data_IF_760347612725
#
_entry.id   IF_760347612725
#
_cell.length_a   1.000
_cell.length_b   1.000
_cell.length_c   1.000
_cell.angle_alpha   90.00
_cell.angle_beta   90.00
_cell.angle_gamma   90.00
#
_symmetry.space_group_name_H-M   'P 1'
#
loop_
_entity.id
_entity.type
_entity.pdbx_description
1 polymer ?
#
# COMPACT_ATOMS: atom_id res chain seq x y z
N UNK A 1 4.51 21.26 11.87
CA UNK A 1 4.27 19.64 11.94
C UNK A 1 3.40 19.01 11.03
N UNK A 2 2.12 19.84 11.04
CA UNK A 2 1.61 19.37 9.74
C UNK A 2 1.68 19.28 8.37
N UNK A 3 2.72 20.24 7.88
CA UNK A 3 3.23 19.88 6.80
C UNK A 3 4.11 18.29 6.56
N UNK A 4 4.73 18.01 7.78
CA UNK A 4 5.44 16.90 7.69
C UNK A 4 4.55 15.90 7.87
N UNK A 5 3.30 15.58 8.22
CA UNK A 5 2.57 14.54 8.14
C UNK A 5 1.73 14.37 7.05
N UNK A 6 1.55 15.61 6.35
CA UNK A 6 0.71 15.37 4.95
C UNK A 6 2.13 14.73 4.09
N UNK A 7 3.42 15.20 4.06
CA UNK A 7 4.34 14.67 3.02
C UNK A 7 4.25 12.94 3.56
N UNK A 8 4.68 12.21 4.76
CA UNK A 8 4.75 11.36 5.08
C UNK A 8 3.76 10.65 4.77
N UNK A 9 2.70 11.02 4.90
CA UNK A 9 1.31 10.18 4.71
C UNK A 9 0.72 9.98 2.92
N UNK A 10 0.80 11.05 2.17
CA UNK A 10 1.20 10.83 0.60
C UNK A 10 2.58 9.97 0.44
N UNK A 11 3.97 10.29 1.20
CA UNK A 11 4.48 9.19 0.58
C UNK A 11 4.72 7.48 1.17
N UNK A 12 3.67 7.11 2.28
CA UNK A 12 3.73 5.69 2.92
C UNK A 12 2.29 5.10 1.94
N UNK A 13 1.22 5.94 1.57
CA UNK A 13 0.53 5.94 0.29
C UNK A 13 1.05 5.27 -1.02
N UNK A 14 1.77 6.09 -1.95
CA UNK A 14 2.19 5.93 -2.57
C UNK A 14 3.26 4.63 -2.42
N UNK A 15 3.81 4.24 -1.50
CA UNK A 15 4.66 3.06 -1.38
C UNK A 15 3.42 1.62 -1.20
N UNK A 16 2.54 1.91 -0.46
CA UNK A 16 1.15 1.63 -0.41
C UNK A 16 0.55 0.83 -1.80
N UNK A 17 0.25 2.06 -2.74
CA UNK A 17 -0.15 1.39 -4.13
C UNK A 17 1.11 1.19 -4.76
N UNK A 18 2.60 1.13 -4.62
CA UNK A 18 3.48 0.80 -5.31
C UNK A 18 3.18 -0.84 -4.93
N UNK A 19 2.58 -1.18 -3.69
CA UNK A 19 2.31 -2.69 -3.19
C UNK A 19 0.98 -3.24 -3.66
N UNK A 20 0.29 -2.35 -4.91
CA UNK A 20 -1.15 -3.27 -5.32
C UNK A 20 -2.10 -2.79 -4.37
N UNK A 21 -1.71 -2.13 -3.45
CA UNK A 21 -2.89 -1.53 -2.60
C UNK A 21 -3.74 -0.94 -2.97
N UNK A 22 -4.96 -0.98 -3.09
CA UNK A 22 -6.28 0.27 -3.81
C UNK A 22 -6.44 0.59 -2.79
N UNK A 23 -5.81 2.39 -2.35
CA UNK A 23 -6.04 3.26 -1.21
C UNK A 23 -7.86 4.35 -1.77
N UNK A 24 -8.59 3.95 -1.02
CA UNK A 24 -9.89 4.69 -0.97
C UNK A 24 -9.69 5.90 -1.05
N UNK A 25 -9.28 6.24 0.70
CA UNK A 25 -9.26 7.46 1.19
C UNK A 25 -8.02 7.69 2.17
N UNK A 26 -7.07 8.56 2.39
CA UNK A 26 -5.67 8.53 3.01
C UNK A 26 -6.18 9.63 4.06
N UNK A 27 -5.98 9.87 5.42
CA UNK A 27 -5.84 11.05 6.71
C UNK A 27 -4.67 10.87 7.28
N UNK A 28 -4.72 12.18 8.17
CA UNK A 28 -3.93 11.84 9.26
C UNK A 28 -4.22 13.21 9.92
N UNK A 29 -4.11 12.80 11.69
CA UNK A 29 -4.47 13.23 12.83
C UNK A 29 -3.86 13.36 14.01
N UNK A 30 -3.43 14.24 14.23
CA UNK A 30 -2.83 14.67 15.89
C UNK A 30 -3.28 15.77 17.08
N UNK A 31 -2.55 15.18 17.54
CA UNK A 31 -3.29 16.18 19.47
C UNK A 31 -2.36 16.89 19.53
N UNK A 32 -1.07 17.07 18.65
CA UNK A 32 -0.33 18.17 18.65
C UNK A 32 0.55 18.21 19.42
N UNK A 33 0.25 16.56 20.14
CA UNK A 33 1.54 16.78 22.13
C UNK A 33 2.03 15.74 22.16
N UNK A 34 1.39 14.48 21.71
CA UNK A 34 2.36 13.35 22.09
C UNK A 34 1.62 12.14 20.78
N UNK A 35 0.75 12.29 19.99
CA UNK A 35 -0.07 11.07 19.35
C UNK A 35 0.37 11.76 17.79
N UNK A 36 0.26 11.30 17.13
CA UNK A 36 -0.44 11.15 15.25
C UNK A 36 -0.52 9.80 15.15
N UNK A 37 -1.40 10.00 14.10
CA UNK A 37 -2.08 8.79 13.36
C UNK A 37 -1.99 8.95 11.99
N UNK A 38 -1.79 8.15 10.94
CA UNK A 38 -2.04 7.78 9.66
C UNK A 38 -3.04 6.95 8.98
N UNK A 39 -4.26 7.69 8.48
CA UNK A 39 -5.35 6.26 8.62
C UNK A 39 -5.79 6.15 6.74
N UNK A 40 -5.65 4.87 6.72
CA UNK A 40 -6.02 4.42 5.21
C UNK A 40 -6.95 3.43 4.97
N UNK A 41 -7.99 4.33 4.11
CA UNK A 41 -9.36 3.19 3.89
C UNK A 41 -8.50 2.79 2.18
N UNK A 42 -8.95 1.10 2.76
CA UNK A 42 -8.74 0.00 1.50
C UNK A 42 -9.74 -0.23 1.39
N UNK A 43 -9.23 -0.58 -0.35
CA UNK A 43 -10.52 -2.17 -0.48
C UNK A 43 -10.43 -3.21 -0.04
N UNK A 44 -9.21 -3.84 -0.22
CA UNK A 44 -8.53 -5.25 0.49
C UNK A 44 -7.58 -5.18 1.80
N UNK A 45 -7.85 -5.31 2.53
CA UNK A 45 -7.02 -5.95 4.03
C UNK A 45 -5.57 -7.11 3.36
N UNK A 46 -6.11 -7.90 2.37
CA UNK A 46 -5.50 -9.05 2.03
C UNK A 46 -5.23 -8.99 0.33
N UNK A 47 -4.56 -8.91 -0.04
CA UNK A 47 -4.28 -9.11 -1.44
C UNK A 47 -4.36 -10.57 -2.20
N UNK A 48 -4.89 -10.68 -2.97
CA UNK A 48 -5.01 -12.47 -3.96
C UNK A 48 -4.01 -12.76 -3.96
N UNK A 49 -3.80 -13.78 -3.56
CA UNK A 49 -2.24 -15.01 -4.28
C UNK A 49 -2.44 -15.10 -5.36
N UNK A 50 -3.29 -14.52 -6.59
CA UNK A 50 -2.45 -14.28 -7.56
C UNK A 50 -2.26 -13.04 -8.17
N UNK A 51 -1.06 -12.63 -9.33
CA UNK A 51 -1.28 -11.70 -10.01
C UNK A 51 -1.13 -11.58 -11.70
N UNK A 52 -1.80 -10.77 -11.92
CA UNK A 52 -2.51 -10.28 -12.79
C UNK A 52 -1.03 -9.67 -13.91
N UNK A 53 -0.34 -10.05 -14.86
CA UNK A 53 0.79 -9.35 -15.58
C UNK A 53 0.25 -9.13 -16.83
N UNK A 54 0.81 -7.71 -17.15
CA UNK A 54 0.18 -7.38 -18.79
C UNK A 54 1.58 -7.11 -19.76
N UNK A 55 1.96 -8.09 -20.65
CA UNK A 55 2.81 -8.04 -21.26
C UNK A 55 2.91 -7.13 -22.40
N UNK A 56 3.94 -7.52 -23.56
CA UNK A 56 3.89 -6.65 -24.62
C UNK A 56 2.33 -6.92 -25.75
N UNK A 57 2.39 -6.59 -26.74
CA UNK A 57 1.45 -6.32 -27.74
C UNK A 57 1.79 -7.86 -28.60
N UNK A 58 1.13 -8.44 -29.21
CA UNK A 58 0.95 -10.27 -29.20
C UNK A 58 1.57 -10.09 -30.64
N UNK A 59 1.84 -9.44 -31.52
CA UNK A 59 2.40 -9.07 -32.86
C UNK A 59 3.96 -8.64 -32.57
N UNK A 60 4.52 -8.17 -31.37
CA UNK A 60 5.62 -8.29 -31.03
C UNK A 60 6.32 -9.49 -30.85
N UNK A 61 6.77 -10.21 -31.82
CA UNK A 61 7.12 -11.27 -31.78
C UNK A 61 8.10 -11.44 -30.58
N UNK A 62 8.90 -10.90 -30.83
CA UNK A 62 10.42 -11.36 -29.88
C UNK A 62 10.53 -11.21 -28.25
N UNK A 63 9.52 -9.56 -28.79
CA UNK A 63 8.76 -9.33 -27.09
C UNK A 63 8.41 -10.35 -25.99
N UNK A 64 7.17 -10.77 -27.41
CA UNK A 64 6.49 -12.16 -26.40
C UNK A 64 6.76 -13.41 -26.33
N UNK A 65 7.85 -13.81 -27.68
CA UNK A 65 8.42 -14.80 -27.24
C UNK A 65 9.79 -14.84 -25.93
N UNK A 66 10.14 -13.89 -25.54
CA UNK A 66 10.51 -13.33 -24.44
C UNK A 66 9.71 -13.58 -23.43
N UNK A 67 8.52 -12.95 -23.40
CA UNK A 67 7.76 -12.78 -22.09
C UNK A 67 7.25 -13.93 -21.53
N UNK A 68 6.64 -14.94 -22.87
CA UNK A 68 6.47 -16.24 -22.46
C UNK A 68 8.05 -17.24 -21.97
N UNK A 69 8.75 -17.28 -22.69
CA UNK A 69 10.26 -17.53 -22.21
C UNK A 69 10.39 -17.59 -20.37
N UNK A 70 10.81 -16.27 -20.54
CA UNK A 70 10.74 -15.83 -18.91
C UNK A 70 9.61 -16.34 -17.89
N UNK A 71 8.15 -15.96 -18.21
CA UNK A 71 7.32 -16.17 -17.29
C UNK A 71 6.39 -17.66 -17.58
N UNK A 72 6.57 -18.36 -18.81
CA UNK A 72 5.53 -19.47 -19.47
C UNK A 72 5.49 -20.49 -17.81
N UNK A 73 6.67 -20.96 -17.31
CA UNK A 73 6.96 -21.94 -16.05
C UNK A 73 6.54 -21.41 -15.11
N UNK A 74 6.26 -20.17 -14.74
CA UNK A 74 5.57 -19.59 -13.60
C UNK A 74 4.24 -19.38 -13.70
N UNK A 75 3.49 -19.55 -15.24
CA UNK A 75 2.05 -18.97 -15.25
C UNK A 75 1.07 -19.98 -14.74
N UNK A 76 0.42 -19.77 -13.83
CA UNK A 76 -1.12 -20.28 -14.00
C UNK A 76 -1.83 -20.67 -15.26
N UNK A 77 -1.46 -19.64 -16.06
CA UNK A 77 -2.49 -19.12 -16.81
C UNK A 77 -2.13 -17.79 -17.77
N UNK A 78 -1.66 -18.45 -19.37
CA UNK A 78 -1.15 -17.29 -20.36
C UNK A 78 -2.22 -17.37 -21.25
N UNK A 79 -2.76 -15.93 -22.09
CA UNK A 79 -3.88 -15.48 -22.71
C UNK A 79 -3.39 -14.54 -23.70
N UNK A 80 -4.34 -14.12 -24.53
CA UNK A 80 -4.23 -12.84 -24.94
C UNK A 80 -5.58 -11.61 -24.32
N UNK A 81 -5.07 -10.62 -24.42
CA UNK A 81 -6.07 -9.63 -23.74
C UNK A 81 -6.06 -8.59 -23.94
N UNK A 82 -7.09 -7.76 -25.19
CA UNK A 82 -7.26 -6.57 -25.70
C UNK A 82 -5.65 -6.54 -26.65
N UNK A 83 -5.01 -7.37 -27.36
CA UNK A 83 -3.72 -7.59 -28.12
C UNK A 83 -2.30 -7.52 -27.10
N UNK A 84 -2.64 -7.79 -25.91
CA UNK A 84 -1.44 -7.98 -25.21
C UNK A 84 -1.46 -9.66 -24.94
N UNK A 85 -0.35 -9.87 -24.53
CA UNK A 85 -0.14 -11.17 -23.64
C UNK A 85 -0.47 -10.99 -22.17
N UNK A 86 -0.99 -11.85 -21.66
CA UNK A 86 -1.36 -11.59 -19.79
C UNK A 86 -0.95 -12.85 -19.67
N UNK A 87 -0.83 -12.89 -18.41
CA UNK A 87 -0.01 -14.26 -17.78
C UNK A 87 -0.55 -13.98 -16.04
N UNK A 88 -1.04 -15.19 -15.36
CA UNK A 88 -1.74 -15.25 -14.24
C UNK A 88 -0.41 -15.69 -13.78
N UNK A 89 0.07 -15.41 -12.46
CA UNK A 89 1.21 -16.09 -11.80
C UNK A 89 0.49 -16.08 -10.24
N UNK A 90 0.93 -17.18 -9.40
CA UNK A 90 0.79 -17.66 -8.06
C UNK A 90 1.35 -16.52 -7.12
N UNK A 91 1.28 -15.94 -6.10
CA UNK A 91 1.91 -14.91 -5.19
C UNK A 91 1.60 -15.37 -4.15
N UNK A 92 2.63 -14.44 -3.10
CA UNK A 92 2.36 -14.60 -1.48
C UNK A 92 1.41 -13.82 -1.36
N UNK A 93 -0.04 -14.30 -0.62
CA UNK A 93 -0.96 -13.53 0.26
C UNK A 93 0.02 -12.54 0.89
N UNK A 94 -0.47 -11.44 0.85
CA UNK A 94 0.23 -9.83 1.03
C UNK A 94 -0.95 -9.24 1.93
N UNK A 95 -0.30 -9.49 3.54
CA UNK A 95 -1.78 -8.58 4.31
C UNK A 95 -0.98 -7.05 4.37
N UNK A 96 -2.06 -6.21 4.32
CA UNK A 96 -1.56 -4.75 4.25
C UNK A 96 -0.60 -4.53 5.81
N UNK A 97 -1.28 -5.51 6.96
CA UNK A 97 -0.38 -5.04 7.86
C UNK A 97 1.38 -5.44 8.12
N UNK A 98 1.38 -6.65 7.51
CA UNK A 98 2.70 -6.74 7.20
C UNK A 98 3.50 -5.91 6.52
N UNK A 99 2.83 -5.78 5.31
CA UNK A 99 3.17 -4.82 4.20
C UNK A 99 3.85 -3.32 4.69
N UNK A 100 2.90 -3.02 5.75
CA UNK A 100 2.85 -0.95 6.01
C UNK A 100 4.06 -1.42 7.27
N UNK A 101 4.29 -2.40 7.81
CA UNK A 101 4.81 -2.72 8.96
C UNK A 101 6.54 -2.55 8.32
N UNK A 102 6.62 -3.53 7.29
CA UNK A 102 8.01 -3.26 6.11
C UNK A 102 8.63 -2.05 5.23
N UNK A 103 7.45 -1.16 4.67
CA UNK A 103 7.26 -0.25 4.69
C UNK A 103 8.02 1.12 5.83
N UNK A 104 7.19 0.92 6.58
CA UNK A 104 7.87 2.22 7.52
C UNK A 104 9.03 1.50 8.36
N UNK A 105 9.34 0.02 8.49
CA UNK A 105 11.05 0.16 8.59
C UNK A 105 12.07 0.03 7.55
N UNK A 106 11.47 -0.15 6.29
CA UNK A 106 12.29 0.67 5.30
C UNK A 106 12.66 1.82 5.13
N UNK A 107 11.51 2.62 5.60
CA UNK A 107 11.27 4.20 5.33
C UNK A 107 12.73 4.38 6.77
N UNK A 108 12.38 4.02 7.83
CA UNK A 108 13.30 4.67 9.43
C UNK A 108 14.66 4.12 8.69
N UNK A 109 15.26 3.27 8.71
CA UNK A 109 16.40 2.86 8.06
C UNK A 109 17.01 3.24 6.92
N UNK A 110 16.46 3.63 6.01
CA UNK A 110 16.67 4.50 5.02
C UNK A 110 16.79 5.83 4.70
N UNK A 111 15.78 6.52 6.20
CA UNK A 111 15.86 8.18 5.65
C UNK A 111 16.61 8.64 6.74
N UNK A 112 16.15 10.32 6.51
CA UNK A 112 16.78 11.07 7.11
C UNK A 112 16.28 11.03 8.89
N UNK A 113 17.18 11.30 9.66
CA UNK A 113 17.19 11.07 11.17
C UNK A 113 16.44 12.25 12.09
N UNK A 114 15.26 12.85 11.12
CA UNK A 114 14.84 13.93 11.80
C UNK A 114 13.38 13.98 11.50
N UNK A 115 12.53 14.59 12.54
CA UNK A 115 11.66 14.92 12.48
C UNK A 115 10.28 13.29 12.83
N UNK A 116 9.26 13.22 11.69
CA UNK A 116 8.45 12.10 11.96
C UNK A 116 9.25 10.85 11.66
N UNK A 117 10.64 10.67 11.08
CA UNK A 117 11.27 9.80 10.69
C UNK A 117 11.99 9.13 12.28
N UNK A 118 12.25 9.82 12.79
CA UNK A 118 12.96 9.84 14.20
C UNK A 118 11.78 9.60 15.07
N UNK A 119 10.55 9.63 15.15
CA UNK A 119 9.43 9.50 15.61
C UNK A 119 9.18 8.30 15.42
N UNK A 120 8.67 7.77 14.62
CA UNK A 120 8.67 6.22 13.70
C UNK A 120 9.83 5.64 14.34
N UNK A 121 10.92 6.23 14.36
CA UNK A 121 12.58 4.83 15.16
C UNK A 121 12.01 4.60 16.26
N UNK A 122 11.27 5.76 17.34
CA UNK A 122 11.15 5.38 18.84
C UNK A 122 10.29 4.89 18.76
N UNK A 123 8.93 4.47 17.83
CA UNK A 123 8.10 3.41 17.92
C UNK A 123 6.80 3.69 17.20
N UNK A 124 6.11 2.80 16.27
CA UNK A 124 4.91 2.81 15.84
C UNK A 124 3.99 1.63 16.24
N UNK A 125 2.77 1.57 15.91
CA UNK A 125 1.73 0.72 16.19
C UNK A 125 0.47 1.02 15.07
N UNK A 126 0.55 -0.76 14.22
CA UNK A 126 -0.25 -0.61 13.32
C UNK A 126 -1.51 -1.54 13.63
N UNK A 127 -2.78 -0.80 13.15
CA UNK A 127 -3.94 -1.92 13.62
C UNK A 127 -4.83 -1.36 12.64
N UNK A 128 -5.43 -2.83 12.32
CA UNK A 128 -6.59 -2.92 11.53
C UNK A 128 -8.06 -2.65 12.09
N UNK A 129 -8.77 -1.88 11.15
CA UNK A 129 -10.06 -1.02 12.43
C UNK A 129 -10.83 -2.45 12.88
N UNK A 130 -10.67 -3.79 12.00
CA UNK A 130 -11.45 -4.93 13.03
C UNK A 130 -11.37 -5.29 14.12
N UNK A 131 -10.27 -4.83 14.44
CA UNK A 131 -9.26 -4.77 16.05
C UNK A 131 -10.47 -5.43 17.28
N UNK A 132 -10.77 -5.96 18.25
CA UNK A 132 -11.45 -5.42 19.03
C UNK A 132 -11.41 -4.08 19.73
N UNK A 133 -10.71 -3.36 20.16
CA UNK A 133 -10.38 -2.66 21.21
C UNK A 133 -9.31 -1.37 20.39
N UNK A 134 -9.37 -0.37 19.56
CA UNK A 134 -8.94 1.20 19.34
C UNK A 134 -8.73 1.89 20.42
N UNK A 135 -7.61 2.61 20.24
CA UNK A 135 -7.29 3.61 21.18
C UNK A 135 -8.01 4.92 21.11
N UNK A 136 -9.15 5.63 21.90
CA UNK A 136 -9.66 6.22 21.85
C UNK A 136 -9.44 7.34 21.25
N UNK A 137 -7.78 7.76 20.79
CA UNK A 137 -7.39 8.25 20.02
C UNK A 137 -7.67 8.35 18.18
N UNK A 138 -7.06 6.97 18.46
CA UNK A 138 -7.52 6.45 16.83
C UNK A 138 -9.27 6.51 16.58
N UNK A 139 -10.06 6.52 17.50
CA UNK A 139 -11.40 6.76 17.04
C UNK A 139 -11.83 7.85 16.74
N UNK A 140 -11.63 9.15 17.56
CA UNK A 140 -11.77 10.02 17.14
C UNK A 140 -10.75 10.49 15.73
N UNK A 141 -9.86 10.03 15.44
CA UNK A 141 -9.18 10.45 14.41
C UNK A 141 -9.77 10.04 12.97
N UNK A 142 -10.60 8.61 13.20
CA UNK A 142 -11.33 7.89 12.26
C UNK A 142 -12.73 8.86 12.13
N UNK A 143 -13.39 9.19 12.97
CA UNK A 143 -14.91 10.20 13.04
C UNK A 143 -14.13 11.53 12.21
N UNK A 144 -12.98 11.88 12.79
CA UNK A 144 -12.48 13.58 11.81
C UNK A 144 -12.58 12.99 10.33
N UNK A 145 -11.88 11.87 10.49
CA UNK A 145 -11.86 11.39 8.45
C UNK A 145 -13.06 11.00 7.72
N UNK A 146 -14.34 10.17 8.55
CA UNK A 146 -15.85 10.48 8.33
C UNK A 146 -15.96 11.56 7.85
N UNK A 147 -16.17 12.52 8.43
CA UNK A 147 -16.86 14.06 8.56
C UNK A 147 -15.97 14.62 7.59
N UNK A 148 -14.98 14.35 7.15
CA UNK A 148 -14.20 15.38 6.44
C UNK A 148 -14.60 15.10 4.37
N UNK A 149 -15.42 14.33 3.87
CA UNK A 149 -16.17 14.14 3.28
C UNK A 149 -15.24 13.72 1.99
N UNK A 150 -13.89 14.38 1.81
CA UNK A 150 -12.95 13.89 0.82
C UNK A 150 -12.82 12.43 0.39
N UNK A 151 -13.17 11.80 -0.47
CA UNK A 151 -12.16 10.74 -0.88
C UNK A 151 -11.41 11.05 -2.25
N UNK A 152 -10.65 10.28 -2.42
CA UNK A 152 -9.60 10.03 -3.54
C UNK A 152 -10.15 9.30 -4.86
N UNK A 153 -10.14 10.53 -5.63
CA UNK A 153 -10.51 9.70 -6.97
C UNK A 153 -9.43 9.07 -7.90
#
# INVERSE_FOLDING_TARGET
>A
MWGQLKRKLTSISKMLSNSRFEIIKKFCFTDEEKHAVFIFMIEFANLPKISINRGPEVYLKAETDSYIKKRGGNSIMIWTDSMRIVSIEETKLISIKENASLIIKKDVDSGSHTGIASDLKNGFSIYLGNEKKLNSFVVTAINHMIDDGEFIR
#
